data_IF_426823593824
#
_entry.id   IF_426823593824
#
_cell.length_a   1.000
_cell.length_b   1.000
_cell.length_c   1.000
_cell.angle_alpha   90.00
_cell.angle_beta   90.00
_cell.angle_gamma   90.00
#
_symmetry.space_group_name_H-M   'P 1'
#
loop_
_entity.id
_entity.type
_entity.pdbx_description
1 polymer ?
#
# COMPACT_ATOMS: atom_id res chain seq x y z
N UNK A 1 -24.76 -3.35 -9.05
CA UNK A 1 -23.38 -3.82 -8.37
C UNK A 1 -22.76 -2.28 -8.14
N UNK A 2 -23.13 -1.99 -6.65
CA UNK A 2 -22.36 -0.08 -6.23
C UNK A 2 -20.65 -0.55 -6.78
N UNK A 3 -20.64 0.81 -7.35
CA UNK A 3 -19.10 0.72 -7.58
C UNK A 3 -18.14 1.04 -6.31
N UNK A 4 -17.16 0.69 -5.94
CA UNK A 4 -16.55 0.94 -4.63
C UNK A 4 -15.18 1.07 -5.09
N UNK A 5 -14.38 2.20 -4.45
CA UNK A 5 -13.26 2.37 -4.86
C UNK A 5 -12.30 2.07 -3.67
N UNK A 6 -11.00 2.17 -4.07
CA UNK A 6 -10.11 1.75 -2.86
C UNK A 6 -8.79 2.72 -2.99
N UNK A 7 -8.60 3.33 -1.93
CA UNK A 7 -7.12 4.25 -1.99
C UNK A 7 -6.04 3.53 -1.36
N UNK A 8 -5.22 3.64 -2.29
CA UNK A 8 -3.80 3.03 -1.83
C UNK A 8 -2.54 4.08 -1.49
N UNK A 9 -2.17 3.83 -0.05
CA UNK A 9 -1.58 4.55 0.88
C UNK A 9 -0.12 3.70 1.01
N UNK A 10 0.86 4.29 0.39
CA UNK A 10 2.29 4.02 0.85
C UNK A 10 3.07 4.90 1.20
N UNK A 11 3.96 5.18 2.72
CA UNK A 11 4.73 6.03 3.11
C UNK A 11 6.63 5.54 2.61
N UNK A 12 6.16 6.26 1.29
CA UNK A 12 7.31 6.92 0.04
C UNK A 12 7.93 8.11 0.84
N UNK A 13 9.09 8.31 1.29
CA UNK A 13 9.29 10.21 1.24
C UNK A 13 10.21 10.39 -0.07
N UNK A 14 10.25 11.46 -0.75
CA UNK A 14 10.79 11.97 -1.87
C UNK A 14 11.84 12.62 -1.24
N UNK A 15 13.33 12.00 -1.58
CA UNK A 15 14.55 12.72 -1.55
C UNK A 15 14.53 13.54 -2.76
N UNK A 16 15.60 14.72 -2.48
CA UNK A 16 16.15 15.50 -3.75
C UNK A 16 18.02 14.54 -3.44
N UNK A 17 18.23 13.71 -4.36
CA UNK A 17 19.49 13.41 -4.45
C UNK A 17 20.49 14.11 -5.82
N UNK A 18 21.81 14.76 -5.27
CA UNK A 18 22.44 15.17 -6.47
C UNK A 18 23.64 14.07 -7.05
N UNK A 19 23.42 13.44 -7.91
CA UNK A 19 23.96 12.40 -9.08
C UNK A 19 24.73 13.33 -10.02
N UNK A 20 26.23 13.02 -10.06
CA UNK A 20 26.27 13.81 -11.43
C UNK A 20 26.52 15.33 -11.20
N UNK A 21 26.25 15.72 -10.03
CA UNK A 21 26.10 17.59 -10.28
C UNK A 21 24.75 17.84 -10.94
N UNK A 22 23.55 17.01 -10.81
CA UNK A 22 22.39 17.25 -11.34
C UNK A 22 21.44 16.82 -10.08
N UNK A 23 20.54 17.71 -9.84
CA UNK A 23 19.59 17.13 -9.14
C UNK A 23 18.46 16.34 -9.70
N UNK A 24 18.21 15.24 -8.60
CA UNK A 24 17.61 14.31 -9.09
C UNK A 24 16.12 14.10 -8.05
N UNK A 25 14.97 14.17 -8.06
CA UNK A 25 14.08 13.61 -7.33
C UNK A 25 14.26 12.00 -7.23
N UNK A 26 14.00 11.48 -6.13
CA UNK A 26 14.06 9.93 -5.75
C UNK A 26 13.18 9.75 -4.74
N UNK A 27 11.98 8.88 -5.46
CA UNK A 27 11.22 8.43 -4.18
C UNK A 27 11.92 6.91 -3.34
N UNK A 28 12.33 7.37 -2.28
CA UNK A 28 13.34 6.89 -1.23
C UNK A 28 12.27 6.27 -0.15
N UNK A 29 12.13 5.14 -0.49
CA UNK A 29 10.98 4.40 0.88
C UNK A 29 12.21 4.12 2.25
N UNK A 30 12.32 4.89 3.37
CA UNK A 30 12.94 4.79 4.20
C UNK A 30 13.50 3.17 4.75
N UNK A 31 12.38 2.11 4.22
CA UNK A 31 12.76 0.94 4.45
C UNK A 31 11.96 -0.21 3.94
N UNK A 32 12.57 -0.79 3.21
CA UNK A 32 11.84 -1.86 2.10
C UNK A 32 10.82 -3.08 3.49
N UNK A 33 11.85 -3.10 4.98
CA UNK A 33 10.78 -4.39 5.24
C UNK A 33 9.80 -3.46 5.79
N UNK A 34 10.00 -2.45 6.22
CA UNK A 34 8.50 -1.80 6.84
C UNK A 34 7.19 -0.75 6.25
N UNK A 35 7.61 -1.06 5.01
CA UNK A 35 6.49 -0.52 4.09
C UNK A 35 5.28 -0.66 4.48
N UNK A 36 4.64 -0.29 5.01
CA UNK A 36 2.89 -0.56 5.45
C UNK A 36 1.98 0.40 4.12
N UNK A 37 1.17 -0.91 3.52
CA UNK A 37 0.26 -0.07 2.72
C UNK A 37 -0.77 -0.63 3.25
N UNK A 38 -2.11 0.48 3.19
CA UNK A 38 -3.15 0.89 3.53
C UNK A 38 -4.37 0.52 2.49
N UNK A 39 -4.97 -0.16 2.37
CA UNK A 39 -6.12 -0.13 1.61
C UNK A 39 -7.33 0.45 2.09
N UNK A 40 -7.40 1.18 2.03
CA UNK A 40 -9.08 2.31 2.55
C UNK A 40 -10.05 2.58 1.45
N UNK A 41 -11.35 1.19 1.77
CA UNK A 41 -12.53 1.10 1.01
C UNK A 41 -13.59 2.55 1.39
N UNK A 42 -14.72 2.57 0.44
CA UNK A 42 -15.43 3.56 0.94
C UNK A 42 -16.64 3.41 1.10
N UNK A 43 -16.77 1.58 1.58
CA UNK A 43 -17.76 1.01 2.35
C UNK A 43 -17.47 -0.08 2.50
N UNK A 44 -17.92 -1.14 3.72
CA UNK A 44 -17.33 -2.12 3.86
C UNK A 44 -17.25 -3.26 2.58
N UNK A 45 -16.25 -4.08 2.70
CA UNK A 45 -16.49 -4.80 1.46
C UNK A 45 -16.37 -6.51 2.72
N UNK A 46 -16.96 -7.61 2.14
CA UNK A 46 -16.89 -8.75 3.08
C UNK A 46 -15.83 -9.66 2.34
N UNK A 47 -15.21 -9.61 1.87
CA UNK A 47 -13.84 -9.42 1.60
C UNK A 47 -12.71 -10.07 2.26
N UNK A 48 -11.83 -10.98 2.46
CA UNK A 48 -10.90 -11.19 3.50
C UNK A 48 -9.72 -10.65 3.14
N UNK A 49 -8.42 -10.37 3.49
CA UNK A 49 -7.45 -9.62 3.20
C UNK A 49 -6.65 -10.89 2.40
N UNK A 50 -6.74 -12.27 2.14
CA UNK A 50 -6.11 -13.08 1.03
C UNK A 50 -6.89 -12.64 0.12
N UNK A 51 -7.80 -12.80 0.02
CA UNK A 51 -9.02 -12.65 -1.47
C UNK A 51 -8.73 -11.16 -1.73
N UNK A 52 -8.36 -10.20 -0.94
CA UNK A 52 -8.20 -9.02 -1.90
C UNK A 52 -6.89 -8.67 -2.15
N UNK A 53 -5.68 -9.38 -1.27
CA UNK A 53 -4.33 -9.37 -1.80
C UNK A 53 -4.15 -10.50 -2.74
N UNK A 54 -4.68 -11.24 -3.25
CA UNK A 54 -4.91 -12.09 -4.72
C UNK A 54 -5.53 -11.58 -5.93
N UNK A 55 -6.22 -10.15 -5.69
CA UNK A 55 -6.65 -9.35 -6.39
C UNK A 55 -5.82 -8.06 -7.00
N UNK A 56 -4.50 -7.95 -5.94
CA UNK A 56 -3.87 -6.93 -6.62
C UNK A 56 -2.75 -7.79 -7.18
N UNK A 57 -2.01 -6.84 -8.27
CA UNK A 57 -0.93 -6.69 -8.89
C UNK A 57 0.18 -6.57 -8.50
N UNK A 58 1.15 -7.13 -8.20
CA UNK A 58 2.68 -6.50 -7.60
C UNK A 58 3.46 -6.52 -8.78
N UNK A 59 4.61 -5.50 -9.07
CA UNK A 59 4.78 -6.00 -10.07
C UNK A 59 6.51 -6.41 -9.38
N UNK A 60 7.06 -6.10 -7.94
CA UNK A 60 7.73 -6.43 -7.36
C UNK A 60 7.78 -6.58 -5.57
N UNK A 61 8.31 -7.82 -5.27
CA UNK A 61 7.99 -7.86 -4.04
C UNK A 61 7.12 -9.00 -3.51
N UNK A 62 6.91 -9.00 -2.08
CA UNK A 62 5.72 -9.91 -1.31
C UNK A 62 4.78 -8.96 -0.36
N UNK A 63 3.56 -8.55 -0.22
CA UNK A 63 3.11 -8.31 0.64
C UNK A 63 2.60 -9.32 1.64
N UNK A 64 2.44 -8.92 2.63
CA UNK A 64 2.23 -9.91 3.77
C UNK A 64 0.77 -8.95 4.35
N UNK A 65 -0.44 -9.98 4.16
CA UNK A 65 -1.52 -9.06 5.44
C UNK A 65 -1.07 -9.14 7.07
N UNK A 66 -1.54 -8.21 7.45
CA UNK A 66 -0.87 -7.81 8.92
C UNK A 66 -2.59 -7.78 9.48
N UNK A 67 -2.27 -9.06 10.44
CA UNK A 67 -3.47 -9.35 11.23
C UNK A 67 -4.05 -7.80 12.07
N UNK A 68 -5.23 -7.49 12.52
CA UNK A 68 -5.94 -6.55 13.43
C UNK A 68 -7.14 -6.16 12.59
N UNK A 69 -7.97 -5.50 13.69
CA UNK A 69 -9.21 -4.81 13.32
C UNK A 69 -8.98 -3.97 11.77
N UNK A 70 -10.04 -4.74 10.54
CA UNK A 70 -10.28 -4.17 9.89
C UNK A 70 -11.31 -3.01 10.20
N UNK A 71 -11.37 -1.95 9.80
CA UNK A 71 -12.34 -1.16 10.58
C UNK A 71 -13.83 -1.23 9.89
N UNK A 72 -14.73 -1.77 10.69
CA UNK A 72 -15.43 -2.17 10.11
C UNK A 72 -15.70 -3.12 8.55
N UNK A 73 -14.69 -3.80 8.44
CA UNK A 73 -14.64 -4.30 6.87
C UNK A 73 -13.81 -3.47 5.55
N UNK A 74 -14.00 -1.70 6.31
CA UNK A 74 -13.31 -0.78 5.51
C UNK A 74 -12.13 -0.28 4.56
N UNK A 75 -10.64 -1.16 6.21
CA UNK A 75 -9.59 -0.91 6.05
C UNK A 75 -8.48 -2.13 6.22
N UNK A 76 -7.68 -2.16 4.99
CA UNK A 76 -6.81 -3.94 4.65
C UNK A 76 -5.48 -3.48 4.84
N UNK A 77 -4.59 -3.69 5.61
CA UNK A 77 -2.99 -3.72 6.13
C UNK A 77 -2.07 -4.45 5.42
N UNK A 78 -1.25 -4.48 4.97
CA UNK A 78 -0.27 -5.10 4.18
C UNK A 78 1.18 -4.48 4.39
N UNK A 79 2.32 -5.24 4.61
CA UNK A 79 3.80 -4.76 4.63
C UNK A 79 4.73 -5.64 3.87
#
# INVERSE_FOLDING_TARGET
RRKVYANLTAHVTTKLFQLNAKTRMVDVSNNSSNLKIYLNFSAPVLNSSAEILSALHISTGVLVPISGKSHGGRRFRFK
#
